data_IF_638749752492
#
_entry.id   IF_638749752492
#
_cell.length_a   1.000
_cell.length_b   1.000
_cell.length_c   1.000
_cell.angle_alpha   90.00
_cell.angle_beta   90.00
_cell.angle_gamma   90.00
#
_symmetry.space_group_name_H-M   'P 1'
#
loop_
_entity.id
_entity.type
_entity.pdbx_description
1 polymer ?
#
# COMPACT_ATOMS: atom_id res chain seq x y z
N UNK A 1 -12.74 4.60 -6.72
CA UNK A 1 -13.69 3.58 -6.42
C UNK A 1 -13.15 3.02 -4.80
N UNK A 2 -13.65 4.08 -3.49
CA UNK A 2 -13.66 4.50 -2.59
C UNK A 2 -14.10 3.27 -1.09
N UNK A 3 -13.87 2.58 -0.55
CA UNK A 3 -14.09 0.87 0.04
C UNK A 3 -14.59 1.85 1.49
N UNK A 4 -15.72 2.18 1.33
CA UNK A 4 -16.12 2.00 3.04
C UNK A 4 -16.18 0.42 3.70
N UNK A 5 -15.56 0.46 4.88
CA UNK A 5 -16.02 -0.81 5.72
C UNK A 5 -17.06 -1.31 6.16
N UNK A 6 -16.74 -2.88 5.89
CA UNK A 6 -18.06 -3.80 6.39
C UNK A 6 -17.36 -5.14 5.81
N UNK A 7 -17.35 -5.99 6.74
CA UNK A 7 -16.53 -7.77 6.84
C UNK A 7 -17.30 -8.20 5.32
N UNK A 8 -18.57 -7.94 5.02
CA UNK A 8 -19.40 -8.14 3.93
C UNK A 8 -18.46 -7.73 2.61
N UNK A 9 -17.95 -6.83 2.58
CA UNK A 9 -17.29 -6.13 0.99
C UNK A 9 -16.42 -7.01 0.23
N UNK A 10 -15.55 -7.39 1.23
CA UNK A 10 -14.49 -8.57 0.72
C UNK A 10 -14.82 -9.75 -0.32
N UNK A 11 -16.17 -10.17 0.63
CA UNK A 11 -16.29 -11.32 -0.26
C UNK A 11 -17.47 -10.69 -1.82
N UNK A 12 -17.53 -9.50 -1.78
CA UNK A 12 -18.28 -9.25 -3.16
C UNK A 12 -17.25 -8.73 -4.52
N UNK A 13 -16.22 -8.74 -3.96
CA UNK A 13 -15.17 -8.17 -4.74
C UNK A 13 -14.33 -9.62 -5.50
N UNK A 14 -14.37 -10.51 -4.39
CA UNK A 14 -13.46 -11.92 -4.87
C UNK A 14 -14.04 -12.60 -5.90
N UNK A 15 -15.15 -12.57 -6.30
CA UNK A 15 -15.64 -13.18 -8.26
C UNK A 15 -15.24 -12.41 -8.80
N UNK A 16 -14.53 -11.30 -9.11
CA UNK A 16 -14.04 -10.52 -10.05
C UNK A 16 -12.62 -10.72 -10.50
N UNK A 17 -12.16 -11.52 -9.07
CA UNK A 17 -10.33 -11.39 -9.42
C UNK A 17 -9.91 -12.74 -10.34
N UNK A 18 -10.99 -13.60 -11.38
CA UNK A 18 -10.16 -14.45 -11.92
C UNK A 18 -9.38 -14.48 -12.98
N UNK A 19 -9.42 -13.19 -13.26
CA UNK A 19 -8.29 -12.75 -14.61
C UNK A 19 -7.93 -11.40 -14.01
N UNK A 20 -7.81 -11.17 -13.17
CA UNK A 20 -6.34 -9.94 -12.42
C UNK A 20 -5.16 -10.41 -12.07
N UNK A 21 -3.95 -9.94 -12.72
CA UNK A 21 -2.81 -10.09 -12.88
C UNK A 21 -2.23 -9.26 -11.74
N UNK A 22 -2.57 -8.10 -10.99
CA UNK A 22 -2.02 -6.99 -10.48
C UNK A 22 -3.42 -6.51 -9.31
N UNK A 23 -2.99 -6.48 -8.04
CA UNK A 23 -3.61 -5.39 -7.42
C UNK A 23 -3.12 -4.44 -6.75
N UNK A 24 -3.38 -2.98 -7.11
CA UNK A 24 -2.85 -1.40 -6.75
C UNK A 24 -3.14 -1.06 -5.57
N UNK A 25 -2.72 -1.37 -4.08
CA UNK A 25 -3.30 -1.03 -2.94
C UNK A 25 -2.37 0.51 -2.71
N UNK A 26 -3.41 1.76 -2.12
CA UNK A 26 -3.31 3.16 -2.09
C UNK A 26 -3.40 2.66 -0.24
N UNK A 27 -1.85 3.02 0.37
CA UNK A 27 -1.97 3.59 1.55
C UNK A 27 -1.88 4.83 2.10
N UNK A 28 -2.89 5.92 2.12
CA UNK A 28 -2.56 7.25 2.61
C UNK A 28 -1.95 7.42 3.81
N UNK A 29 -0.43 7.62 4.24
CA UNK A 29 0.34 7.64 4.89
C UNK A 29 0.74 9.18 5.37
N UNK A 30 0.22 9.74 4.81
CA UNK A 30 -0.47 10.82 5.84
C UNK A 30 -1.32 11.24 6.53
N UNK A 31 -2.25 9.85 6.64
CA UNK A 31 -3.18 9.96 7.48
C UNK A 31 -3.20 9.50 9.23
N UNK A 32 -1.43 9.24 9.41
CA UNK A 32 -0.80 8.99 10.71
C UNK A 32 -1.82 9.31 11.95
N UNK A 33 -1.79 10.57 11.89
CA UNK A 33 -2.87 11.71 12.86
C UNK A 33 -4.05 11.36 12.66
N UNK A 34 -5.02 10.73 11.57
CA UNK A 34 -6.15 11.31 11.40
C UNK A 34 -6.94 9.85 12.00
N UNK A 35 -8.42 9.70 11.79
CA UNK A 35 -9.45 8.72 12.50
C UNK A 35 -10.08 8.35 11.13
N UNK A 36 -10.97 7.41 11.06
CA UNK A 36 -11.84 7.53 9.82
C UNK A 36 -12.81 7.87 9.90
N UNK A 37 -13.89 8.60 9.18
CA UNK A 37 -15.22 9.05 8.93
C UNK A 37 -16.00 8.95 9.56
N UNK A 38 -15.95 7.41 9.28
CA UNK A 38 -17.40 6.41 9.67
C UNK A 38 -17.46 5.90 11.22
N UNK A 39 -15.82 5.95 11.39
CA UNK A 39 -15.37 4.86 12.42
C UNK A 39 -13.98 6.15 13.55
N UNK A 40 -14.72 6.86 14.10
CA UNK A 40 -13.64 8.15 15.44
C UNK A 40 -12.57 7.17 15.87
N UNK A 41 -12.70 6.09 15.92
CA UNK A 41 -12.05 5.36 16.95
C UNK A 41 -10.76 4.77 16.62
N UNK A 42 -11.05 4.63 14.87
CA UNK A 42 -10.03 3.78 13.91
C UNK A 42 -8.78 4.45 13.67
N UNK A 43 -7.20 4.40 13.45
CA UNK A 43 -6.68 5.29 13.32
C UNK A 43 -6.43 4.74 11.69
N UNK A 44 -6.89 6.39 10.65
CA UNK A 44 -6.89 5.56 9.13
C UNK A 44 -5.45 5.21 8.53
N UNK A 45 -4.44 5.11 9.11
CA UNK A 45 -3.28 4.16 8.69
C UNK A 45 -3.13 2.90 9.41
N UNK A 46 -3.43 2.81 10.50
CA UNK A 46 -3.21 1.53 11.16
C UNK A 46 -4.36 0.73 10.42
N UNK A 47 -5.69 1.43 10.32
CA UNK A 47 -6.64 0.11 8.98
C UNK A 47 -6.55 0.30 7.46
N UNK A 48 -5.70 0.80 6.85
CA UNK A 48 -4.78 0.64 5.56
C UNK A 48 -3.84 -0.44 5.98
N UNK A 49 -2.99 -0.82 7.32
CA UNK A 49 -2.22 -1.76 7.43
C UNK A 49 -2.83 -3.17 7.87
N UNK A 50 -4.40 -3.01 8.44
CA UNK A 50 -4.62 -3.88 8.03
C UNK A 50 -5.57 -5.05 7.05
N UNK A 51 -6.23 -3.92 6.12
CA UNK A 51 -6.52 -4.45 4.99
C UNK A 51 -5.21 -4.67 3.63
N UNK A 52 -4.16 -4.12 3.67
CA UNK A 52 -3.26 -5.03 3.47
C UNK A 52 -2.75 -5.98 3.78
N UNK A 53 -2.82 -6.15 5.21
CA UNK A 53 -2.94 -7.95 5.49
C UNK A 53 -3.57 -8.70 5.19
N UNK A 54 -4.81 -8.06 5.50
CA UNK A 54 -5.74 -9.01 4.81
C UNK A 54 -5.84 -9.20 3.69
N UNK A 55 -5.32 -8.31 2.46
CA UNK A 55 -4.55 -8.26 1.04
C UNK A 55 -3.64 -9.87 0.81
N UNK A 56 -2.84 -9.54 1.43
CA UNK A 56 -1.74 -10.11 1.64
C UNK A 56 -1.96 -11.80 2.19
N UNK A 57 -2.42 -11.76 2.95
CA UNK A 57 -2.84 -13.37 3.69
C UNK A 57 -3.77 -13.99 2.08
N UNK A 58 -4.74 -13.21 1.37
CA UNK A 58 -6.07 -13.73 0.88
C UNK A 58 -4.85 -14.83 -0.26
N UNK A 59 -5.82 -16.29 -0.22
CA UNK A 59 -5.13 -17.43 -0.58
C UNK A 59 -5.25 -17.28 -2.32
N UNK A 60 -6.69 -16.93 -2.66
CA UNK A 60 -7.30 -16.54 -3.99
C UNK A 60 -6.79 -15.85 -4.39
N UNK A 61 -5.59 -14.77 -3.77
CA UNK A 61 -4.82 -14.15 -4.30
C UNK A 61 -3.22 -14.13 -4.77
N UNK A 62 -3.10 -15.66 -3.85
CA UNK A 62 -1.57 -16.41 -3.85
C UNK A 62 -0.77 -15.60 -5.16
N UNK A 63 -1.50 -15.81 -6.38
CA UNK A 63 -0.86 -15.67 -7.68
C UNK A 63 -0.83 -13.88 -8.35
N UNK A 64 -1.72 -13.43 -7.87
CA UNK A 64 -1.86 -11.90 -7.83
C UNK A 64 -0.67 -10.83 -7.53
N UNK A 65 0.09 -10.36 -8.63
CA UNK A 65 1.20 -8.97 -8.26
C UNK A 65 0.41 -8.27 -7.05
N UNK A 66 1.21 -7.65 -6.47
CA UNK A 66 0.52 -6.65 -5.17
C UNK A 66 1.66 -5.54 -5.32
N UNK A 67 1.25 -4.43 -6.07
CA UNK A 67 1.74 -3.19 -5.88
C UNK A 67 0.91 -2.36 -4.96
N UNK A 68 1.95 -1.68 -4.10
CA UNK A 68 1.83 -0.71 -2.87
C UNK A 68 2.11 0.98 -3.38
N UNK A 69 1.00 1.66 -3.07
CA UNK A 69 1.54 3.13 -3.41
C UNK A 69 1.41 3.58 -2.42
N UNK A 70 2.37 4.16 -1.42
CA UNK A 70 2.43 5.31 -0.68
C UNK A 70 1.87 6.61 -0.98
N UNK A 71 0.45 6.69 -0.59
CA UNK A 71 -0.13 8.25 -1.08
C UNK A 71 0.22 9.18 0.03
N UNK A 72 -0.22 10.71 -0.74
CA UNK A 72 0.02 11.76 -0.29
C UNK A 72 0.99 11.92 0.40
N UNK A 73 2.25 11.52 -0.36
CA UNK A 73 3.83 11.88 0.32
C UNK A 73 3.90 13.52 0.84
N UNK A 74 3.29 14.62 -0.45
CA UNK A 74 2.90 16.06 -0.51
C UNK A 74 2.41 16.51 0.93
N UNK A 75 1.27 15.71 1.58
CA UNK A 75 0.73 16.05 2.78
C UNK A 75 1.55 15.61 3.56
N UNK A 76 2.01 14.47 4.11
CA UNK A 76 2.74 14.01 4.86
C UNK A 76 4.10 14.96 4.93
N UNK A 77 5.23 15.27 3.53
CA UNK A 77 6.32 16.25 4.07
C UNK A 77 5.77 17.70 4.81
N UNK A 78 4.53 18.42 4.56
CA UNK A 78 3.82 19.30 4.79
C UNK A 78 3.78 19.18 6.57
N UNK A 79 2.86 18.59 7.06
CA UNK A 79 2.65 18.12 8.16
C UNK A 79 4.49 17.90 9.16
N UNK A 80 4.80 17.21 8.64
CA UNK A 80 6.12 16.79 9.59
C UNK A 80 6.86 18.86 9.33
N UNK A 81 7.29 19.03 8.66
CA UNK A 81 7.58 20.54 8.53
C UNK A 81 6.84 20.86 9.44
N UNK A 82 5.61 21.10 9.44
CA UNK A 82 4.39 21.66 10.11
C UNK A 82 5.01 21.29 12.01
N UNK A 83 5.84 20.74 12.38
CA UNK A 83 5.98 20.08 13.43
C UNK A 83 5.40 18.74 13.98
N UNK A 84 4.59 18.59 13.68
CA UNK A 84 3.59 17.21 13.94
C UNK A 84 4.96 16.11 14.48
N UNK A 85 4.71 15.07 14.68
CA UNK A 85 5.64 14.14 14.95
C UNK A 85 5.01 13.10 14.82
N UNK A 86 5.85 11.98 14.49
CA UNK A 86 4.70 10.40 13.67
C UNK A 86 5.56 9.46 15.23
N UNK A 87 6.25 10.03 15.75
CA UNK A 87 6.76 9.22 17.28
C UNK A 87 5.81 8.93 18.30
N UNK A 88 4.46 10.64 18.15
CA UNK A 88 3.22 10.26 18.79
C UNK A 88 2.51 9.60 18.46
N UNK A 89 2.23 8.91 17.35
CA UNK A 89 1.11 8.06 16.69
C UNK A 89 1.44 6.95 16.48
N UNK A 90 2.87 6.67 16.49
CA UNK A 90 2.95 5.28 15.84
C UNK A 90 4.56 4.89 16.66
N UNK A 91 4.19 4.44 18.09
CA UNK A 91 5.22 4.02 18.83
C UNK A 91 6.12 3.10 18.50
N UNK A 92 6.55 2.35 17.72
CA UNK A 92 6.92 1.63 16.58
C UNK A 92 8.30 2.61 15.85
N UNK A 93 7.99 3.77 15.58
CA UNK A 93 9.05 4.81 14.82
C UNK A 93 10.02 5.19 15.85
N UNK A 94 9.74 5.30 16.99
CA UNK A 94 10.81 5.14 18.21
C UNK A 94 11.66 7.23 18.02
N UNK A 95 13.14 6.82 18.45
CA UNK A 95 13.56 8.21 17.95
C UNK A 95 14.56 8.91 16.90
N UNK A 96 13.72 8.01 15.81
CA UNK A 96 14.12 8.00 14.33
C UNK A 96 13.70 9.76 13.96
N UNK A 97 14.55 10.08 12.88
CA UNK A 97 14.33 11.72 12.36
C UNK A 97 13.16 11.70 11.61
N UNK A 98 12.52 12.71 12.31
CA UNK A 98 11.20 13.29 11.69
C UNK A 98 11.31 13.66 10.56
N UNK A 99 12.01 13.67 9.29
CA UNK A 99 11.68 13.78 8.28
C UNK A 99 10.71 13.52 7.18
N UNK A 100 10.74 13.49 5.89
CA UNK A 100 9.63 12.88 4.99
C UNK A 100 10.54 11.69 4.19
N UNK A 101 11.95 11.48 4.41
CA UNK A 101 12.23 10.62 3.51
C UNK A 101 12.45 9.26 4.22
N UNK A 102 12.57 9.46 5.70
CA UNK A 102 12.90 8.37 7.31
C UNK A 102 11.53 8.16 7.49
N UNK A 103 10.66 9.14 7.09
CA UNK A 103 9.12 8.22 7.39
C UNK A 103 8.50 7.25 6.19
N UNK A 104 8.94 7.82 5.04
CA UNK A 104 8.39 7.07 3.82
C UNK A 104 9.23 5.35 4.01
N UNK A 105 10.53 6.01 4.20
CA UNK A 105 11.60 4.41 4.33
C UNK A 105 10.44 3.75 5.34
N UNK A 106 10.84 4.19 6.51
CA UNK A 106 9.72 3.56 7.64
C UNK A 106 8.71 2.59 7.31
N UNK A 107 7.25 3.30 6.61
CA UNK A 107 6.07 2.91 6.25
C UNK A 107 6.97 1.67 5.29
N UNK A 108 7.80 2.37 4.26
CA UNK A 108 7.83 1.27 2.86
C UNK A 108 8.35 -0.09 3.60
N UNK A 109 9.15 -0.34 4.55
CA UNK A 109 9.50 -1.46 5.24
C UNK A 109 8.81 -2.00 5.93
N UNK A 110 7.55 -1.30 6.57
CA UNK A 110 6.41 -2.00 7.41
C UNK A 110 5.55 -2.69 6.40
N UNK A 111 5.30 -1.94 5.10
CA UNK A 111 4.53 -2.91 4.70
C UNK A 111 4.95 -3.75 3.60
N UNK A 112 6.40 -3.44 3.13
CA UNK A 112 6.95 -5.14 2.98
C UNK A 112 7.48 -6.07 3.67
N UNK A 113 7.29 -5.89 5.17
CA UNK A 113 7.53 -6.79 6.53
C UNK A 113 6.40 -7.38 6.23
N UNK A 114 5.13 -7.10 6.27
CA UNK A 114 3.96 -7.01 6.29
C UNK A 114 3.47 -8.06 4.75
N UNK A 115 3.75 -7.90 3.36
CA UNK A 115 3.15 -8.75 2.59
C UNK A 115 4.36 -10.13 2.87
N UNK A 116 5.84 -9.60 3.02
CA UNK A 116 6.15 -11.11 3.12
C UNK A 116 6.24 -11.99 4.45
N UNK A 117 5.35 -11.64 5.27
CA UNK A 117 5.26 -12.60 6.39
C UNK A 117 4.26 -13.09 6.19
N UNK A 118 2.82 -12.47 5.44
CA UNK A 118 1.54 -13.03 5.70
C UNK A 118 1.19 -13.11 3.97
N UNK A 119 2.03 -12.99 3.48
CA UNK A 119 1.76 -13.52 1.84
C UNK A 119 2.03 -15.55 1.77
N UNK A 120 1.05 -15.80 1.39
CA UNK A 120 1.09 -17.39 1.51
C UNK A 120 2.05 -18.21 -0.04
N UNK A 121 2.80 -17.20 -0.86
CA UNK A 121 3.92 -17.46 -1.62
C UNK A 121 4.99 -16.45 -1.37
N UNK A 122 6.00 -17.04 -1.61
CA UNK A 122 6.69 -15.44 -1.67
C UNK A 122 6.80 -15.00 -3.06
N UNK A 123 6.22 -13.55 -2.67
CA UNK A 123 6.32 -12.32 -3.85
C UNK A 123 6.79 -11.61 -3.70
N UNK A 124 7.78 -10.62 -4.66
CA UNK A 124 8.31 -9.70 -4.91
C UNK A 124 7.86 -8.55 -4.81
N UNK A 125 7.85 -7.17 -3.67
CA UNK A 125 7.77 -6.41 -3.12
C UNK A 125 7.72 -4.39 -4.21
N UNK A 126 6.40 -4.20 -4.37
CA UNK A 126 6.86 -3.18 -5.42
C UNK A 126 5.62 -2.04 -4.54
N UNK A 127 7.13 -1.44 -3.82
CA UNK A 127 6.64 -0.21 -3.28
C UNK A 127 6.87 1.27 -4.00
N UNK A 128 6.01 2.10 -3.96
CA UNK A 128 6.17 3.21 -5.29
C UNK A 128 5.72 4.61 -3.51
N UNK A 129 6.10 5.47 -3.81
CA UNK A 129 5.97 6.89 -3.11
C UNK A 129 4.87 7.63 -3.78
N UNK A 130 3.87 8.10 -3.88
CA UNK A 130 3.33 9.07 -4.71
C UNK A 130 2.69 10.10 -4.27
N UNK A 131 2.04 11.74 -4.94
CA UNK A 131 1.78 12.72 -4.56
C UNK A 131 1.22 13.11 -5.52
N UNK A 132 -0.29 13.78 -5.05
CA UNK A 132 -0.98 14.16 -6.16
C UNK A 132 -0.67 15.42 -7.00
N UNK A 133 0.37 15.73 -6.96
CA UNK A 133 1.54 16.33 -7.25
C UNK A 133 2.09 16.05 -8.76
N UNK A 134 2.31 14.76 -9.01
CA UNK A 134 3.42 13.86 -9.01
C UNK A 134 2.62 12.69 -10.36
N UNK A 135 1.28 13.24 -11.23
CA UNK A 135 0.52 12.70 -12.00
C UNK A 135 1.58 11.93 -12.74
N UNK A 136 2.79 12.68 -13.37
CA UNK A 136 4.00 11.97 -14.34
C UNK A 136 4.53 10.58 -13.54
N UNK A 137 4.66 10.41 -12.40
CA UNK A 137 5.42 9.87 -11.97
C UNK A 137 4.44 8.25 -11.88
N UNK A 138 2.95 8.33 -11.63
CA UNK A 138 2.16 7.60 -11.43
C UNK A 138 2.07 6.92 -12.59
N UNK A 139 1.58 7.42 -13.88
CA UNK A 139 1.47 7.19 -14.95
C UNK A 139 2.20 5.75 -15.61
N UNK A 140 3.84 6.83 -15.66
CA UNK A 140 5.22 5.81 -15.97
C UNK A 140 5.15 4.82 -14.64
N UNK A 141 4.54 4.60 -13.18
CA UNK A 141 5.10 3.14 -12.50
C UNK A 141 3.60 2.20 -13.42
N UNK A 142 2.66 2.44 -13.40
CA UNK A 142 1.29 1.81 -13.60
C UNK A 142 2.23 1.48 -15.02
N UNK A 143 2.74 2.28 -16.07
CA UNK A 143 3.34 1.25 -17.85
C UNK A 143 4.18 0.44 -16.79
N UNK A 144 5.54 0.67 -15.93
CA UNK A 144 6.44 -0.26 -15.24
C UNK A 144 5.88 -1.14 -14.84
N UNK A 145 4.87 -0.81 -14.45
CA UNK A 145 4.38 -2.70 -13.38
C UNK A 145 3.15 -3.43 -14.09
N UNK A 146 2.99 -3.04 -15.54
CA UNK A 146 1.76 -3.69 -16.70
C UNK A 146 3.29 -3.69 -17.67
N UNK A 147 4.40 -3.56 -17.32
CA UNK A 147 5.58 -4.62 -18.51
C UNK A 147 6.19 -5.55 -17.63
N UNK A 148 5.81 -5.32 -16.12
CA UNK A 148 6.66 -6.48 -15.72
C UNK A 148 5.73 -7.69 -15.64
N UNK A 149 4.47 -7.12 -15.58
CA UNK A 149 3.33 -8.25 -15.31
C UNK A 149 3.60 -9.14 -16.77
N UNK A 150 3.58 -8.34 -17.79
CA UNK A 150 3.77 -9.03 -19.40
C UNK A 150 4.59 -9.67 -19.08
N UNK A 151 5.85 -9.25 -18.84
CA UNK A 151 6.75 -9.77 -18.80
C UNK A 151 7.03 -11.61 -18.13
N UNK A 152 6.26 -11.45 -16.90
CA UNK A 152 5.89 -12.54 -16.27
C UNK A 152 5.21 -13.67 -17.06
N UNK A 153 4.03 -13.02 -17.28
CA UNK A 153 3.04 -13.71 -18.50
C UNK A 153 4.02 -14.23 -19.17
N UNK A 154 5.33 -13.64 -20.07
CA UNK A 154 5.64 -14.10 -21.39
C UNK A 154 6.54 -14.98 -21.24
N UNK A 155 7.24 -15.01 -19.80
CA UNK A 155 8.25 -16.26 -18.88
C UNK A 155 6.70 -17.08 -19.14
N UNK A 156 6.21 -17.31 -18.18
CA UNK A 156 5.20 -18.17 -18.10
C UNK A 156 4.23 -18.71 -19.23
N UNK A 157 4.43 -18.38 -20.52
CA UNK A 157 4.10 -18.76 -21.69
C UNK A 157 4.97 -19.60 -22.68
N UNK A 158 6.01 -19.92 -22.33
CA UNK A 158 7.29 -20.31 -23.10
C UNK A 158 7.56 -19.79 -24.73
N UNK A 159 7.41 -18.00 -24.08
CA UNK A 159 7.55 -17.68 -25.64
C UNK A 159 9.21 -17.07 -25.37
N UNK A 160 10.06 -17.31 -24.44
CA UNK A 160 11.65 -17.39 -23.95
C UNK A 160 12.01 -18.46 -23.33
#
# INVERSE_FOLDING_TARGET
MFADYNCANLATWIPFFEDVDAIIFLAPISGFDQVLAEDKSVNRLEDSVLLWKMICSNKLLAKVELVLFLNKCDILDKKLKSGVRLAKYVRSFQDRSNDSETVQKYFRSKFAAIQREYSPSPRKFYGFCTSVTEITTTSGILASVRDMVIREHLKRSRLL
#
